data_IF_358568158603
#
_entry.id   IF_358568158603
#
_cell.length_a   1.000
_cell.length_b   1.000
_cell.length_c   1.000
_cell.angle_alpha   90.00
_cell.angle_beta   90.00
_cell.angle_gamma   90.00
#
_symmetry.space_group_name_H-M   'P 1'
#
loop_
_entity.id
_entity.type
_entity.pdbx_description
1 polymer ?
#
# COMPACT_ATOMS: atom_id res chain seq x y z
N UNK A 1 -2.56 -5.53 4.72
CA UNK A 1 -1.43 -6.46 3.96
C UNK A 1 -1.06 -7.56 4.59
N UNK A 2 -0.64 -7.10 5.88
CA UNK A 2 0.48 -8.59 6.86
C UNK A 2 -0.53 -9.76 6.90
N UNK A 3 -2.02 -9.00 7.31
CA UNK A 3 -3.05 -10.12 7.58
C UNK A 3 -3.18 -11.20 6.72
N UNK A 4 -3.30 -10.43 4.98
CA UNK A 4 -3.85 -11.17 3.79
C UNK A 4 -2.44 -12.23 3.65
N UNK A 5 -1.14 -12.25 3.71
CA UNK A 5 -0.18 -12.59 3.88
C UNK A 5 -0.07 -14.19 4.67
N UNK A 6 -0.68 -13.81 6.22
CA UNK A 6 -0.69 -14.71 7.25
C UNK A 6 -1.48 -15.50 7.12
N UNK A 7 -2.57 -15.36 5.73
CA UNK A 7 -3.57 -16.15 5.16
C UNK A 7 -3.13 -16.65 3.61
N UNK A 8 -1.81 -16.56 3.61
CA UNK A 8 -1.33 -17.15 2.32
C UNK A 8 -1.87 -17.04 1.07
N UNK A 9 -2.35 -15.42 1.08
CA UNK A 9 -2.63 -14.70 0.01
C UNK A 9 -1.45 -14.21 -1.16
N UNK A 10 -1.58 -14.88 -2.76
CA UNK A 10 -0.19 -14.45 -3.29
C UNK A 10 -0.53 -13.44 -3.67
N UNK A 11 -1.91 -12.63 -4.17
CA UNK A 11 -2.37 -11.40 -4.41
C UNK A 11 -3.35 -10.68 -3.41
N UNK A 12 -3.29 -9.54 -3.71
CA UNK A 12 -3.89 -8.20 -3.00
C UNK A 12 -4.54 -7.18 -3.82
N UNK A 13 -5.63 -6.98 -3.98
CA UNK A 13 -5.62 -5.38 -4.26
C UNK A 13 -6.62 -4.76 -3.28
N UNK A 14 -5.74 -3.75 -2.50
CA UNK A 14 -5.63 -2.35 -1.25
C UNK A 14 -6.42 -1.13 -2.01
N UNK A 15 -7.70 -1.18 -0.99
CA UNK A 15 -8.50 0.19 -1.26
C UNK A 15 -8.63 0.78 -0.39
N UNK A 16 -8.57 2.58 -0.33
CA UNK A 16 -8.05 3.03 0.65
C UNK A 16 -8.95 4.58 0.21
N UNK A 17 -9.50 5.20 1.21
CA UNK A 17 -10.35 6.31 0.23
C UNK A 17 -9.35 7.45 1.12
N UNK A 18 -8.20 7.67 1.65
CA UNK A 18 -7.05 8.47 1.56
C UNK A 18 -6.33 8.74 -0.17
N UNK A 19 -6.43 9.54 -0.78
CA UNK A 19 -6.16 9.63 -1.93
C UNK A 19 -4.59 10.06 -1.93
N UNK A 20 -4.45 10.29 -1.15
CA UNK A 20 -2.86 10.98 -0.67
C UNK A 20 -1.91 10.17 -0.68
N UNK A 21 -2.32 9.15 0.24
CA UNK A 21 -1.21 7.68 0.42
C UNK A 21 -1.18 7.00 -0.82
N UNK A 22 -2.55 6.93 -1.83
CA UNK A 22 -2.80 5.82 -3.43
C UNK A 22 -1.07 7.16 -4.02
N UNK A 23 -1.01 8.11 -3.75
CA UNK A 23 -0.01 9.42 -4.59
C UNK A 23 1.25 9.09 -3.81
N UNK A 24 0.83 9.03 -2.53
CA UNK A 24 2.64 8.74 -1.70
C UNK A 24 2.90 7.32 -2.14
N UNK A 25 2.28 6.29 -2.56
CA UNK A 25 2.92 4.90 -3.10
C UNK A 25 3.15 4.36 -4.53
N UNK A 26 2.14 5.77 -5.18
CA UNK A 26 2.35 5.52 -6.69
C UNK A 26 3.73 6.09 -7.46
N UNK A 27 3.75 7.84 -7.12
CA UNK A 27 4.47 8.76 -7.71
C UNK A 27 6.09 8.79 -7.91
N UNK A 28 6.42 7.55 -6.96
CA UNK A 28 8.23 7.25 -6.60
C UNK A 28 8.63 8.20 -6.44
N UNK A 29 8.30 9.24 -5.27
CA UNK A 29 8.98 10.21 -5.01
C UNK A 29 9.08 10.43 -3.22
N UNK A 30 9.34 8.93 -2.87
CA UNK A 30 9.99 8.93 -1.59
C UNK A 30 11.02 9.71 -0.58
N UNK A 31 11.77 10.24 -1.50
CA UNK A 31 12.57 11.48 -0.99
C UNK A 31 11.95 12.21 -0.42
N UNK A 32 11.13 12.79 -0.82
CA UNK A 32 10.36 13.82 -0.35
C UNK A 32 10.06 13.77 1.07
N UNK A 33 9.84 12.95 1.48
CA UNK A 33 9.32 12.20 2.60
C UNK A 33 9.73 11.21 3.67
N UNK A 34 11.33 12.24 4.00
CA UNK A 34 12.51 11.32 4.65
C UNK A 34 12.10 10.77 6.14
N UNK A 35 10.87 11.37 6.80
CA UNK A 35 10.99 11.12 7.58
C UNK A 35 10.09 9.68 7.65
N UNK A 36 9.56 9.20 6.51
CA UNK A 36 8.79 8.17 5.84
C UNK A 36 8.90 6.81 5.48
N UNK A 37 10.46 6.97 5.54
CA UNK A 37 11.44 5.81 4.76
C UNK A 37 11.43 4.66 4.80
N UNK A 38 11.35 4.36 6.82
CA UNK A 38 10.97 3.14 7.58
C UNK A 38 10.34 2.58 7.17
N UNK A 39 8.66 3.51 6.98
CA UNK A 39 7.30 3.02 6.21
C UNK A 39 7.45 2.31 4.54
N UNK A 40 8.03 3.19 4.01
CA UNK A 40 8.61 2.64 2.82
C UNK A 40 9.21 1.28 2.94
N UNK A 41 10.18 1.29 3.57
CA UNK A 41 10.90 0.47 3.28
C UNK A 41 10.17 -0.76 3.62
N UNK A 42 9.06 -0.90 4.95
CA UNK A 42 8.29 -1.86 5.47
C UNK A 42 7.36 -2.15 4.60
N UNK A 43 6.83 -1.34 4.06
CA UNK A 43 5.63 -1.37 2.61
C UNK A 43 6.22 -1.81 1.58
N UNK A 44 7.52 -1.85 0.94
CA UNK A 44 8.19 -2.55 -0.45
C UNK A 44 8.02 -4.04 0.23
N UNK A 45 8.71 -4.13 1.31
CA UNK A 45 9.24 -5.59 2.07
C UNK A 45 7.61 -6.14 1.63
N UNK A 46 6.61 -5.91 2.96
CA UNK A 46 4.99 -6.41 2.70
C UNK A 46 4.40 -6.34 0.92
N UNK A 47 4.68 -5.96 0.29
CA UNK A 47 4.27 -5.66 -1.46
C UNK A 47 5.26 -6.76 -1.60
N UNK A 48 6.44 -6.96 -1.83
CA UNK A 48 7.65 -8.13 -2.36
C UNK A 48 6.80 -9.46 -2.18
N UNK A 49 6.29 -9.71 -1.04
CA UNK A 49 5.49 -11.11 -0.66
C UNK A 49 4.63 -11.50 -1.43
N UNK A 50 3.72 -10.61 -2.44
CA UNK A 50 2.78 -11.23 -3.08
C UNK A 50 3.05 -10.73 -5.13
N UNK A 51 2.67 -12.20 -5.88
CA UNK A 51 2.80 -12.01 -6.87
C UNK A 51 2.06 -11.01 -7.63
N UNK A 52 1.18 -10.40 -6.89
CA UNK A 52 0.44 -8.86 -7.52
C UNK A 52 0.07 -8.55 -6.35
N UNK A 53 0.21 -7.11 -5.97
CA UNK A 53 -0.17 -5.82 -5.15
C UNK A 53 -0.59 -5.08 -6.09
N UNK A 54 -1.43 -4.44 -5.61
CA UNK A 54 -2.50 -2.85 -6.48
C UNK A 54 -3.15 -1.69 -5.08
N UNK A 55 -2.51 -0.96 -5.14
CA UNK A 55 -3.35 -0.09 -4.32
C UNK A 55 -4.79 0.81 -5.26
N UNK A 56 -5.53 1.32 -5.33
CA UNK A 56 -6.51 2.12 -5.46
C UNK A 56 -7.13 2.89 -4.69
N UNK A 57 -7.62 4.50 -5.12
CA UNK A 57 -8.59 5.09 -4.47
C UNK A 57 -9.76 4.74 -4.45
N UNK A 58 -10.65 4.67 -2.85
CA UNK A 58 -12.17 4.67 -3.18
C UNK A 58 -12.88 5.44 -2.24
N UNK A 59 -14.06 6.11 -2.87
CA UNK A 59 -13.99 7.07 -1.87
C UNK A 59 -14.46 7.11 -0.70
N UNK A 60 -14.60 7.44 0.51
CA UNK A 60 -15.22 7.66 2.08
C UNK A 60 -16.45 6.89 2.32
N UNK A 61 -17.22 7.02 1.37
CA UNK A 61 -18.28 6.18 1.64
C UNK A 61 -18.97 4.89 1.26
N UNK A 62 -17.80 4.35 0.39
CA UNK A 62 -17.71 2.80 0.46
C UNK A 62 -16.51 2.06 1.13
N UNK A 63 -15.65 2.92 2.05
CA UNK A 63 -15.22 2.30 3.12
C UNK A 63 -15.36 2.13 4.17
N UNK A 64 -15.84 0.98 4.54
CA UNK A 64 -17.04 0.84 5.94
C UNK A 64 -15.68 0.26 6.84
#
# INVERSE_FOLDING_TARGET
>A
MKSSIQLDHSAMTFKTDCLQLVRLLEEDDEDNWPSLLAEFDEFHLIRSMFNFCSISFLPRSLNF
#
